data_IF_264850282493
#
_entry.id   IF_264850282493
#
_cell.length_a   1.000
_cell.length_b   1.000
_cell.length_c   1.000
_cell.angle_alpha   90.00
_cell.angle_beta   90.00
_cell.angle_gamma   90.00
#
_symmetry.space_group_name_H-M   'P 1'
#
loop_
_entity.id
_entity.type
_entity.pdbx_description
1 polymer ?
#
# COMPACT_ATOMS: atom_id res chain seq x y z
N UNK A 1 -50.73 73.95 45.49
CA UNK A 1 -50.62 72.52 45.23
C UNK A 1 -50.86 71.80 44.23
N UNK A 2 -49.76 72.56 42.95
CA UNK A 2 -49.23 71.93 41.64
C UNK A 2 -48.11 71.19 41.51
N UNK A 3 -48.56 69.99 41.30
CA UNK A 3 -47.21 68.91 40.52
C UNK A 3 -46.90 69.41 39.40
N UNK A 4 -45.91 69.41 38.98
CA UNK A 4 -45.39 69.62 37.30
C UNK A 4 -44.87 68.45 37.08
N UNK A 5 -45.30 67.41 36.05
CA UNK A 5 -45.11 66.41 35.87
C UNK A 5 -44.05 66.73 34.61
N UNK A 6 -42.83 66.20 34.64
CA UNK A 6 -42.14 66.27 33.19
C UNK A 6 -42.14 64.91 32.23
N UNK A 7 -42.15 65.46 31.15
CA UNK A 7 -42.28 64.31 30.04
C UNK A 7 -40.62 64.11 29.79
N UNK A 8 -40.34 63.28 29.74
CA UNK A 8 -38.79 62.84 29.58
C UNK A 8 -39.06 61.88 28.10
N UNK A 9 -38.69 62.85 27.00
CA UNK A 9 -38.88 61.88 25.43
C UNK A 9 -37.41 61.41 25.62
N UNK A 10 -37.47 60.34 25.32
CA UNK A 10 -36.67 58.98 24.84
C UNK A 10 -36.39 59.18 23.57
N UNK A 11 -35.23 59.80 22.40
CA UNK A 11 -35.15 59.67 21.68
C UNK A 11 -34.13 57.86 21.03
N UNK A 12 -34.90 57.15 20.72
CA UNK A 12 -34.35 55.69 20.43
C UNK A 12 -33.43 56.02 18.74
N UNK A 13 -32.26 55.93 18.73
CA UNK A 13 -31.85 56.35 17.74
C UNK A 13 -31.31 54.43 17.02
N UNK A 14 -31.86 54.52 16.14
CA UNK A 14 -31.69 53.10 15.42
C UNK A 14 -30.60 53.27 14.77
N UNK A 15 -29.15 52.61 15.14
CA UNK A 15 -27.75 52.08 14.66
C UNK A 15 -28.16 51.04 13.56
N UNK A 16 -28.34 51.11 12.37
CA UNK A 16 -27.95 50.27 11.20
C UNK A 16 -26.74 49.89 10.98
N UNK A 17 -26.26 48.69 12.07
CA UNK A 17 -24.95 48.61 11.73
C UNK A 17 -25.09 47.23 10.06
N UNK A 18 -24.60 47.88 9.11
CA UNK A 18 -24.04 47.33 8.09
C UNK A 18 -22.98 46.32 8.56
N UNK A 19 -23.63 44.82 8.90
CA UNK A 19 -22.56 43.41 8.70
C UNK A 19 -21.97 43.59 7.13
N UNK A 20 -20.99 43.71 6.98
CA UNK A 20 -20.25 43.50 5.69
C UNK A 20 -19.81 41.84 6.00
N UNK A 21 -20.81 41.02 5.16
CA UNK A 21 -20.69 39.98 5.10
C UNK A 21 -19.19 39.57 4.27
N UNK A 22 -17.96 39.32 4.88
CA UNK A 22 -17.27 39.04 4.26
C UNK A 22 -17.61 37.21 3.38
N UNK A 23 -17.36 37.72 2.02
CA UNK A 23 -17.53 36.25 1.18
C UNK A 23 -15.68 35.53 1.24
N UNK A 24 -15.98 34.40 1.38
CA UNK A 24 -14.54 34.08 1.69
C UNK A 24 -14.01 33.71 0.61
N UNK A 25 -12.53 34.30 0.29
CA UNK A 25 -11.75 34.41 -0.27
C UNK A 25 -11.65 33.15 -1.35
N UNK A 26 -11.53 32.86 -2.67
CA UNK A 26 -11.64 31.69 -3.13
C UNK A 26 -10.63 31.26 -2.68
N UNK A 27 -10.53 29.73 -2.43
CA UNK A 27 -8.84 29.16 -2.20
C UNK A 27 -8.07 29.53 -3.35
N UNK A 28 -6.46 29.16 -3.08
CA UNK A 28 -6.22 29.58 -4.35
C UNK A 28 -6.39 28.14 -4.77
N UNK A 29 -5.88 28.11 -6.72
CA UNK A 29 -5.85 26.79 -6.84
C UNK A 29 -4.85 25.95 -6.49
N UNK A 30 -5.46 24.29 -6.34
CA UNK A 30 -4.41 23.36 -6.24
C UNK A 30 -3.29 23.89 -7.15
N UNK A 31 -2.42 23.59 -6.45
CA UNK A 31 -0.81 23.43 -7.50
C UNK A 31 -0.73 22.22 -8.24
N UNK A 32 -1.03 22.45 -9.62
CA UNK A 32 -0.94 21.25 -10.32
C UNK A 32 0.42 20.92 -10.89
N UNK A 33 0.42 19.64 -9.63
CA UNK A 33 2.60 18.60 -8.84
C UNK A 33 2.35 18.45 -10.56
N UNK A 34 3.61 18.52 -10.99
CA UNK A 34 3.84 18.54 -12.49
C UNK A 34 4.47 17.31 -11.89
N UNK A 35 4.71 15.96 -12.84
CA UNK A 35 5.31 14.76 -12.28
C UNK A 35 6.66 15.11 -12.58
N UNK A 36 7.35 14.92 -11.36
CA UNK A 36 8.81 15.07 -11.72
C UNK A 36 9.77 13.38 -12.55
N UNK A 37 10.20 13.82 -13.46
CA UNK A 37 10.97 13.25 -14.14
C UNK A 37 11.86 12.45 -13.51
N UNK A 38 12.44 11.56 -13.27
CA UNK A 38 13.14 10.67 -12.36
C UNK A 38 14.53 10.40 -13.53
N UNK A 39 15.54 10.43 -13.21
CA UNK A 39 17.15 10.33 -14.35
C UNK A 39 17.21 8.32 -14.43
N UNK A 40 16.57 7.95 -13.86
CA UNK A 40 16.30 6.09 -13.74
C UNK A 40 16.23 5.88 -15.38
N UNK A 41 17.24 4.92 -15.85
CA UNK A 41 17.08 4.47 -17.13
C UNK A 41 16.03 3.54 -17.52
N UNK A 42 15.24 4.10 -18.86
CA UNK A 42 13.83 3.46 -18.63
C UNK A 42 13.55 1.97 -18.85
N UNK A 43 14.84 1.68 -18.79
CA UNK A 43 14.50 -0.12 -19.50
C UNK A 43 14.70 -0.94 -18.30
N UNK A 44 15.41 -0.38 -16.98
CA UNK A 44 16.11 -1.22 -15.60
C UNK A 44 15.69 -0.86 -14.78
N UNK A 45 14.38 0.18 -14.31
CA UNK A 45 13.72 0.91 -13.45
C UNK A 45 12.87 -0.01 -11.82
N UNK A 46 12.67 -1.39 -12.58
CA UNK A 46 11.68 -2.71 -12.22
C UNK A 46 11.74 -4.14 -12.14
N UNK A 47 11.91 -4.41 -11.42
CA UNK A 47 11.67 -6.23 -11.22
C UNK A 47 10.32 -6.72 -10.58
N UNK A 48 9.65 -7.44 -11.48
CA UNK A 48 8.85 -8.05 -10.42
C UNK A 48 9.19 -9.50 -10.16
N UNK A 49 8.84 -9.76 -9.05
CA UNK A 49 8.69 -11.35 -8.81
C UNK A 49 7.36 -12.14 -8.16
N UNK A 50 7.08 -12.80 -8.63
CA UNK A 50 5.78 -13.66 -8.23
C UNK A 50 6.64 -15.26 -7.54
N UNK A 51 6.16 -15.40 -6.21
CA UNK A 51 6.03 -16.51 -5.84
C UNK A 51 5.34 -17.84 -6.50
N UNK A 52 5.72 -19.21 -6.73
CA UNK A 52 5.26 -20.09 -7.47
C UNK A 52 4.91 -21.48 -6.57
N UNK A 53 4.20 -21.52 -5.80
CA UNK A 53 3.72 -22.71 -4.35
C UNK A 53 3.66 -24.13 -5.23
N UNK A 54 3.64 -24.23 -6.23
CA UNK A 54 3.65 -25.48 -6.98
C UNK A 54 4.54 -25.70 -7.66
N UNK A 55 5.89 -24.84 -7.81
CA UNK A 55 7.16 -24.99 -8.15
C UNK A 55 7.98 -26.06 -7.52
N UNK A 56 8.08 -27.34 -7.70
CA UNK A 56 9.09 -28.34 -7.00
C UNK A 56 9.99 -28.17 -6.30
N UNK A 57 10.48 -27.01 -6.36
CA UNK A 57 11.96 -26.25 -5.50
C UNK A 57 11.11 -25.23 -4.38
N UNK A 58 9.62 -25.13 -4.33
CA UNK A 58 9.40 -24.28 -3.44
C UNK A 58 9.23 -25.35 -2.06
N UNK A 59 8.91 -26.47 -2.15
CA UNK A 59 8.77 -27.43 -1.32
C UNK A 59 10.52 -27.46 -0.18
N UNK A 60 11.37 -27.48 -0.71
CA UNK A 60 12.54 -27.15 -0.22
C UNK A 60 12.63 -25.53 0.37
N UNK A 61 12.34 -24.94 0.32
CA UNK A 61 12.23 -23.33 0.24
C UNK A 61 13.39 -22.76 -0.39
N UNK A 62 13.38 -22.81 -1.93
CA UNK A 62 14.33 -22.24 -2.51
C UNK A 62 14.09 -22.09 -3.80
N UNK A 63 14.85 -20.47 -3.98
CA UNK A 63 13.91 -20.51 -5.47
C UNK A 63 13.34 -19.43 -5.49
N UNK A 64 12.27 -19.34 -4.38
CA UNK A 64 11.34 -17.82 -4.31
C UNK A 64 12.08 -16.32 -4.11
N UNK A 65 11.44 -15.42 -4.50
CA UNK A 65 11.70 -14.01 -4.52
C UNK A 65 12.35 -13.42 -3.38
N UNK A 66 12.85 -14.24 -2.00
CA UNK A 66 13.51 -13.98 -1.34
C UNK A 66 14.95 -14.45 -1.29
N UNK A 67 15.59 -14.66 -1.95
CA UNK A 67 16.64 -15.31 -2.84
C UNK A 67 17.26 -13.79 -3.39
N UNK A 68 16.37 -13.39 -3.96
CA UNK A 68 16.85 -11.61 -4.79
C UNK A 68 17.16 -10.69 -3.78
N UNK A 69 16.09 -10.56 -3.14
CA UNK A 69 16.32 -9.78 -2.15
C UNK A 69 17.57 -10.43 -0.75
N UNK A 70 17.59 -10.86 -0.33
CA UNK A 70 18.79 -11.01 0.26
C UNK A 70 19.26 -11.32 -0.15
N UNK A 71 20.17 -11.58 -1.63
CA UNK A 71 21.08 -11.04 -2.22
C UNK A 71 21.71 -9.15 -2.66
N UNK A 72 20.32 -8.53 -2.80
CA UNK A 72 20.22 -7.34 -2.31
C UNK A 72 20.66 -6.79 -1.04
N UNK A 73 20.25 -7.29 -0.13
CA UNK A 73 20.57 -6.91 1.30
C UNK A 73 22.33 -7.15 1.38
N UNK A 74 22.47 -8.23 1.10
CA UNK A 74 24.47 -8.38 1.26
C UNK A 74 24.85 -7.29 0.58
N UNK A 75 24.62 -7.29 -0.63
CA UNK A 75 25.51 -5.99 -1.40
C UNK A 75 24.77 -4.61 -1.06
N UNK A 76 24.12 -4.12 -0.10
CA UNK A 76 23.69 -2.98 0.49
C UNK A 76 25.39 -2.54 1.06
N UNK A 77 25.80 -1.34 0.60
CA UNK A 77 26.73 -0.25 0.88
C UNK A 77 26.65 0.80 1.98
N UNK A 78 25.66 1.28 1.91
CA UNK A 78 25.62 2.63 3.01
C UNK A 78 24.50 1.88 4.17
N UNK A 79 23.03 1.53 3.68
CA UNK A 79 22.02 1.60 4.88
C UNK A 79 21.04 0.89 4.29
N UNK A 80 19.98 0.18 5.25
CA UNK A 80 19.15 -0.92 5.23
C UNK A 80 17.75 -0.36 5.66
N UNK A 81 16.83 0.44 5.29
CA UNK A 81 15.84 0.75 5.67
C UNK A 81 14.17 -0.44 5.77
N UNK A 82 14.05 -0.89 6.94
CA UNK A 82 13.21 -2.12 6.51
C UNK A 82 12.18 -2.43 7.78
N UNK A 83 10.65 -1.90 7.41
CA UNK A 83 9.21 -1.87 7.39
C UNK A 83 8.72 -3.55 6.97
N UNK A 84 8.94 -4.71 8.14
CA UNK A 84 8.62 -5.93 8.10
C UNK A 84 7.04 -6.10 8.80
N UNK A 85 6.23 -6.48 8.65
CA UNK A 85 5.11 -7.06 9.52
C UNK A 85 5.27 -8.83 10.05
N UNK A 86 6.04 -9.48 9.20
CA UNK A 86 6.48 -10.32 10.12
C UNK A 86 7.75 -11.11 9.14
N UNK A 87 9.02 -11.73 10.34
CA UNK A 87 10.03 -12.53 9.50
C UNK A 87 10.51 -13.76 10.18
N UNK A 88 10.14 -14.35 9.06
CA UNK A 88 10.84 -16.11 9.68
C UNK A 88 11.31 -16.65 8.48
N UNK A 89 11.91 -15.95 7.51
CA UNK A 89 12.52 -16.36 6.01
C UNK A 89 14.07 -15.86 6.86
N UNK A 90 15.02 -17.25 7.00
CA UNK A 90 15.98 -16.97 7.19
C UNK A 90 17.48 -16.26 6.14
N UNK A 91 16.91 -16.98 4.99
CA UNK A 91 17.64 -15.64 4.05
C UNK A 91 17.50 -14.54 4.84
N UNK A 92 16.58 -13.80 4.45
CA UNK A 92 16.38 -12.16 4.81
C UNK A 92 17.06 -12.03 5.90
N UNK A 93 16.75 -12.62 7.80
CA UNK A 93 17.69 -12.71 8.91
C UNK A 93 19.19 -12.56 8.42
N UNK A 94 19.70 -13.62 8.23
CA UNK A 94 20.63 -13.67 8.31
C UNK A 94 21.28 -12.93 6.96
N UNK A 95 20.45 -12.26 5.75
CA UNK A 95 21.06 -11.21 5.03
C UNK A 95 21.58 -9.61 5.99
N UNK A 96 20.37 -9.56 6.84
CA UNK A 96 20.27 -8.43 7.60
C UNK A 96 21.30 -8.28 8.29
N UNK A 97 21.36 -9.61 8.96
CA UNK A 97 22.80 -9.68 9.85
C UNK A 97 24.17 -9.35 9.45
N UNK A 98 24.33 -9.83 8.63
CA UNK A 98 25.98 -9.78 8.23
C UNK A 98 25.66 -8.26 7.05
N UNK A 99 24.93 -7.93 6.52
CA UNK A 99 25.23 -6.79 5.84
C UNK A 99 25.55 -5.66 6.98
N UNK A 100 24.78 -5.61 8.69
CA UNK A 100 25.40 -5.05 9.71
C UNK A 100 26.54 -5.79 10.18
N UNK A 101 26.91 -6.50 10.38
CA UNK A 101 28.01 -7.08 10.88
C UNK A 101 29.04 -6.43 9.51
N UNK A 102 29.08 -6.14 8.16
CA UNK A 102 29.72 -5.63 7.41
C UNK A 102 30.16 -4.10 7.66
N UNK A 103 29.15 -3.47 8.83
CA UNK A 103 29.26 -1.83 8.72
C UNK A 103 28.06 -1.34 8.01
N UNK A 104 27.15 -2.15 7.56
CA UNK A 104 26.33 -0.97 7.05
C UNK A 104 24.96 -0.84 8.02
N UNK A 105 24.39 0.11 7.94
CA UNK A 105 23.64 0.83 8.80
C UNK A 105 22.19 -0.12 8.42
N UNK A 106 21.73 -0.80 9.32
CA UNK A 106 20.46 -2.00 9.49
C UNK A 106 19.39 -0.80 10.48
N UNK A 107 18.28 -1.06 9.98
CA UNK A 107 17.25 -0.22 11.18
C UNK A 107 15.89 -0.89 10.62
N UNK A 108 15.09 -1.64 11.34
CA UNK A 108 14.01 -2.44 11.53
C UNK A 108 13.04 -1.58 12.05
N UNK A 109 11.54 -1.45 11.30
CA UNK A 109 10.31 -1.38 12.62
C UNK A 109 9.39 -2.23 12.06
N UNK A 110 8.83 -3.47 13.09
CA UNK A 110 8.25 -4.18 12.96
C UNK A 110 6.91 -4.37 13.84
N UNK A 111 5.88 -5.54 13.13
CA UNK A 111 4.66 -5.01 13.98
C UNK A 111 5.00 -6.04 15.37
N UNK A 112 4.06 -5.19 16.27
CA UNK A 112 4.77 -5.51 18.00
C UNK A 112 4.26 -7.17 18.42
N UNK A 113 3.73 -7.39 17.52
CA UNK A 113 2.74 -9.18 18.20
C UNK A 113 3.56 -10.15 17.11
N UNK A 114 4.57 -9.47 16.29
CA UNK A 114 5.48 -11.07 15.96
C UNK A 114 6.83 -10.20 16.44
N UNK A 115 7.25 -9.51 17.81
CA UNK A 115 8.82 -8.81 18.07
C UNK A 115 8.85 -10.45 18.85
N UNK A 116 8.33 -10.73 19.62
CA UNK A 116 8.79 -12.24 20.01
C UNK A 116 9.23 -13.72 19.70
N UNK A 117 9.21 -13.32 18.23
CA UNK A 117 9.50 -14.36 17.25
C UNK A 117 11.14 -14.60 17.30
N UNK A 118 11.40 -15.40 17.71
CA UNK A 118 12.81 -16.07 17.23
C UNK A 118 13.93 -15.01 16.62
N UNK A 119 13.21 -14.99 14.76
CA UNK A 119 14.05 -14.51 14.36
C UNK A 119 14.23 -12.51 14.21
N UNK A 120 13.49 -12.01 15.29
CA UNK A 120 13.45 -10.93 15.91
C UNK A 120 14.29 -10.49 16.89
N UNK A 121 14.14 -11.63 17.83
CA UNK A 121 15.30 -11.62 18.94
C UNK A 121 17.10 -11.48 18.77
N UNK A 122 16.83 -12.86 17.06
CA UNK A 122 18.10 -12.68 16.40
C UNK A 122 18.82 -11.45 15.93
N UNK A 123 17.99 -10.72 15.16
CA UNK A 123 18.46 -9.13 14.61
C UNK A 123 19.06 -8.24 16.39
N UNK A 124 17.99 -8.07 17.18
CA UNK A 124 17.99 -7.10 18.18
C UNK A 124 19.77 -7.76 19.01
N UNK A 125 19.93 -9.18 19.14
CA UNK A 125 21.38 -10.00 19.78
C UNK A 125 21.82 -9.35 18.62
N UNK A 126 21.97 -9.48 17.42
CA UNK A 126 23.03 -9.10 16.31
C UNK A 126 22.99 -7.52 16.48
N UNK A 127 22.74 -6.63 17.26
CA UNK A 127 22.62 -5.34 17.58
C UNK A 127 21.89 -4.40 16.72
N UNK A 128 20.90 -5.00 15.71
CA UNK A 128 20.30 -4.13 14.63
C UNK A 128 19.21 -3.47 15.70
N UNK A 129 19.04 -2.46 15.24
CA UNK A 129 17.88 -1.33 16.02
C UNK A 129 16.53 -2.04 15.58
N UNK A 130 15.63 -2.27 16.53
CA UNK A 130 14.35 -2.88 15.81
C UNK A 130 13.28 -2.44 16.86
N UNK A 131 12.39 -1.64 16.03
CA UNK A 131 11.50 -1.06 16.88
C UNK A 131 9.60 -1.72 16.89
N UNK A 132 9.44 -1.59 17.44
CA UNK A 132 7.95 -2.40 17.92
C UNK A 132 6.65 -0.90 17.35
N UNK A 133 5.77 -1.02 16.96
CA UNK A 133 4.71 0.02 16.59
C UNK A 133 3.47 -0.27 18.28
N UNK A 134 3.42 -0.82 18.61
CA UNK A 134 3.26 -1.03 20.14
C UNK A 134 1.73 -0.69 19.96
N UNK A 135 0.92 -0.74 19.24
CA UNK A 135 -0.44 -0.58 19.38
C UNK A 135 -1.91 -1.93 19.01
N UNK A 136 -2.39 -1.83 18.75
CA UNK A 136 -3.84 -2.82 18.10
C UNK A 136 -3.79 -2.80 16.64
N UNK A 137 -3.67 -1.81 16.06
CA UNK A 137 -3.40 -1.76 14.37
C UNK A 137 -2.70 -2.11 14.03
N UNK A 138 -2.53 -2.70 12.88
CA UNK A 138 -0.67 -3.30 12.10
C UNK A 138 -0.10 -2.55 11.19
N UNK A 139 0.95 -2.61 12.24
CA UNK A 139 2.04 -2.02 11.15
C UNK A 139 2.21 -2.67 9.87
N UNK A 140 1.50 -3.10 8.86
CA UNK A 140 1.10 -4.27 8.07
C UNK A 140 1.92 -3.46 6.83
N UNK A 141 3.08 -2.52 6.59
CA UNK A 141 3.90 -2.60 5.65
C UNK A 141 5.28 -3.63 5.79
N UNK A 142 5.54 -3.70 3.81
CA UNK A 142 6.36 -4.86 3.75
C UNK A 142 6.80 -4.49 2.52
N UNK A 143 8.32 -3.45 3.49
CA UNK A 143 9.63 -2.60 2.27
C UNK A 143 10.49 -2.99 2.88
N UNK A 144 11.60 -2.69 1.53
CA UNK A 144 12.99 -2.75 2.37
C UNK A 144 13.81 -1.71 1.01
N UNK A 145 13.88 -0.60 2.01
CA UNK A 145 15.24 0.75 1.57
C UNK A 145 16.53 0.65 1.21
N UNK A 146 17.26 0.05 0.19
CA UNK A 146 18.54 -0.12 0.35
C UNK A 146 19.37 1.34 -0.25
N UNK A 147 20.37 1.66 0.30
CA UNK A 147 21.17 2.71 0.16
C UNK A 147 20.82 3.93 -0.24
N UNK A 148 19.37 3.86 0.05
CA UNK A 148 18.02 5.31 -0.16
C UNK A 148 18.12 5.52 -1.85
N UNK A 149 18.51 4.62 -3.08
CA UNK A 149 18.29 4.06 -4.06
C UNK A 149 17.15 2.73 -4.52
N UNK A 150 17.42 2.04 -3.78
CA UNK A 150 16.10 1.27 -4.36
C UNK A 150 14.98 0.55 -3.44
N UNK A 151 13.96 0.51 -3.83
CA UNK A 151 12.90 -0.34 -2.62
C UNK A 151 12.50 -1.38 -3.18
N UNK A 152 12.32 -2.72 -2.54
CA UNK A 152 11.77 -3.80 -2.36
C UNK A 152 10.42 -3.78 -1.43
N UNK A 153 8.75 -4.06 -2.02
CA UNK A 153 7.91 -4.21 -1.55
C UNK A 153 6.83 -4.73 -2.07
N UNK A 154 5.46 -4.94 -2.20
CA UNK A 154 4.69 -5.92 -2.33
C UNK A 154 3.88 -6.59 -1.48
N UNK A 155 3.10 -7.25 -1.82
CA UNK A 155 2.06 -8.16 -0.72
C UNK A 155 2.93 -9.18 0.04
N UNK A 156 4.02 -9.67 -0.20
CA UNK A 156 4.62 -10.92 0.20
C UNK A 156 5.38 -10.41 1.86
N UNK A 157 4.80 -11.19 2.47
CA UNK A 157 5.25 -11.19 4.03
C UNK A 157 7.10 -12.10 4.07
N UNK A 158 7.87 -11.42 4.74
CA UNK A 158 9.32 -12.48 4.71
C UNK A 158 9.23 -13.23 5.35
N UNK A 159 8.31 -14.38 5.36
CA UNK A 159 7.67 -15.42 5.98
C UNK A 159 8.10 -16.80 4.91
N UNK A 160 8.33 -17.85 5.39
CA UNK A 160 8.27 -19.16 4.84
C UNK A 160 6.96 -19.49 3.78
N UNK A 161 5.67 -19.14 4.67
CA UNK A 161 4.68 -19.24 3.93
C UNK A 161 4.46 -18.00 2.90
N UNK A 162 4.98 -16.80 3.35
CA UNK A 162 5.20 -15.75 2.16
C UNK A 162 5.88 -16.15 0.84
N UNK A 163 7.29 -16.78 0.94
CA UNK A 163 8.26 -16.90 0.04
C UNK A 163 7.89 -18.21 -1.07
N UNK A 164 6.91 -19.19 -0.41
CA UNK A 164 7.12 -20.20 -0.78
C UNK A 164 6.07 -21.21 -0.80
N UNK A 165 4.70 -20.77 0.03
CA UNK A 165 3.53 -21.39 -0.30
C UNK A 165 2.11 -20.58 -0.61
N UNK A 166 2.17 -19.00 -0.40
CA UNK A 166 1.12 -18.35 -0.69
C UNK A 166 1.45 -17.53 -2.51
N UNK A 167 0.29 -17.55 -2.47
CA UNK A 167 0.83 -16.86 -3.95
C UNK A 167 0.82 -15.03 -3.57
N UNK A 168 2.01 -14.52 -4.03
CA UNK A 168 2.51 -13.50 -3.59
C UNK A 168 3.36 -12.77 -4.77
N UNK A 169 3.48 -11.26 -4.67
CA UNK A 169 4.41 -10.61 -5.16
C UNK A 169 5.32 -9.77 -4.75
N UNK A 170 7.08 -9.80 -5.36
CA UNK A 170 7.44 -8.71 -3.96
C UNK A 170 8.05 -8.06 -5.82
N UNK A 171 8.25 -6.61 -5.41
CA UNK A 171 8.66 -5.86 -6.44
C UNK A 171 9.88 -5.02 -5.96
N UNK A 172 11.12 -5.29 -7.05
CA UNK A 172 12.29 -4.50 -7.10
C UNK A 172 12.18 -2.93 -7.62
N UNK A 173 12.27 -1.64 -7.09
CA UNK A 173 12.07 -0.78 -7.42
C UNK A 173 13.45 0.42 -7.72
N UNK A 174 14.34 0.39 -8.69
CA UNK A 174 15.65 1.17 -8.59
C UNK A 174 14.95 3.09 -8.89
N UNK A 175 14.66 3.26 -7.80
CA UNK A 175 14.94 4.76 -8.42
C UNK A 175 15.49 5.67 -6.39
N UNK A 176 15.90 6.70 -6.93
CA UNK A 176 16.22 7.49 -5.33
C UNK A 176 14.97 8.05 -4.76
N UNK A 177 14.13 8.44 -5.69
CA UNK A 177 12.81 9.03 -5.53
C UNK A 177 11.70 8.27 -5.25
N UNK A 178 11.59 7.46 -5.56
CA UNK A 178 10.48 6.18 -4.95
C UNK A 178 11.37 6.03 -3.82
N UNK A 179 12.24 5.60 -3.75
CA UNK A 179 13.57 5.33 -1.99
C UNK A 179 12.87 6.58 -1.14
N UNK A 180 13.03 7.75 -1.40
CA UNK A 180 12.97 9.33 -0.78
C UNK A 180 11.59 9.41 0.25
N UNK A 181 10.61 8.02 -0.69
CA UNK A 181 8.83 8.10 -0.44
C UNK A 181 9.08 7.19 0.39
N UNK A 182 9.25 5.85 0.39
CA UNK A 182 9.92 5.10 1.31
C UNK A 182 10.61 5.27 2.64
N UNK A 183 11.71 5.89 2.55
CA UNK A 183 12.45 6.49 3.41
C UNK A 183 11.47 7.51 4.34
N UNK A 184 11.35 8.34 3.74
CA UNK A 184 9.82 9.41 4.44
C UNK A 184 9.01 8.67 5.64
N UNK A 185 8.15 7.39 4.86
CA UNK A 185 7.58 6.59 5.75
C UNK A 185 8.06 5.86 6.93
N UNK A 186 9.04 5.89 6.71
CA UNK A 186 10.13 4.74 7.37
C UNK A 186 10.04 5.74 8.45
N UNK A 187 10.80 7.19 8.40
CA UNK A 187 11.27 8.07 9.36
C UNK A 187 9.99 8.75 10.00
N UNK A 188 8.67 8.39 9.41
CA UNK A 188 7.90 8.48 10.48
C UNK A 188 7.73 7.92 11.73
N UNK A 189 7.65 6.36 11.10
CA UNK A 189 7.72 5.27 12.56
C UNK A 189 8.82 5.49 12.89
N UNK A 190 9.79 4.92 12.65
CA UNK A 190 11.42 4.65 13.50
C UNK A 190 11.80 5.83 13.96
N UNK A 191 11.90 7.44 13.34
CA UNK A 191 12.42 8.35 14.19
C UNK A 191 11.83 9.41 14.73
N UNK A 192 10.27 9.51 14.57
CA UNK A 192 9.35 10.10 15.33
C UNK A 192 8.12 9.51 15.85
N UNK A 193 8.45 7.75 15.90
CA UNK A 193 7.55 7.11 16.44
C UNK A 193 5.94 7.11 16.70
N UNK A 194 5.20 7.50 15.26
CA UNK A 194 4.38 7.67 14.20
C UNK A 194 3.71 6.77 13.77
N UNK A 195 2.53 6.25 13.72
CA UNK A 195 2.06 5.56 13.30
C UNK A 195 0.40 5.11 12.88
N UNK A 196 -0.17 4.88 12.24
CA UNK A 196 -1.73 4.87 11.81
C UNK A 196 -2.19 6.25 11.45
N UNK A 197 -2.99 6.80 12.84
CA UNK A 197 -3.75 7.96 12.03
C UNK A 197 -3.37 9.02 13.22
N UNK A 198 -1.56 8.95 13.35
CA UNK A 198 -0.70 10.23 13.89
C UNK A 198 0.53 10.00 12.66
N UNK A 199 0.31 9.46 11.93
CA UNK A 199 1.28 9.51 10.44
C UNK A 199 0.24 10.74 9.72
N UNK A 200 1.30 11.57 8.81
CA UNK A 200 0.94 12.95 7.76
C UNK A 200 1.00 12.41 6.83
N UNK A 201 0.29 13.29 5.60
CA UNK A 201 0.47 13.11 4.20
C UNK A 201 1.66 14.16 4.06
N UNK A 202 2.54 13.38 3.84
CA UNK A 202 4.16 14.17 3.73
C UNK A 202 4.80 13.10 2.69
N UNK A 203 4.40 12.77 1.76
CA UNK A 203 5.18 11.75 0.48
C UNK A 203 5.99 12.47 -0.55
N UNK A 204 6.90 12.62 -0.45
CA UNK A 204 7.78 13.94 -1.45
C UNK A 204 7.65 13.62 -2.84
N UNK A 205 7.25 12.80 -3.47
CA UNK A 205 6.91 12.40 -4.78
C UNK A 205 5.86 11.08 -4.94
N UNK A 206 4.96 11.81 -4.38
CA UNK A 206 3.44 10.96 -4.36
C UNK A 206 3.46 10.41 -5.76
N UNK A 207 3.69 11.24 -7.20
CA UNK A 207 3.64 11.32 -8.40
C UNK A 207 4.96 11.43 -9.06
N UNK A 208 5.25 10.50 -9.93
CA UNK A 208 6.33 11.23 -11.07
C UNK A 208 6.45 9.91 -11.94
N UNK A 209 7.40 10.55 -13.05
CA UNK A 209 7.54 9.56 -13.93
C UNK A 209 8.82 8.86 -14.36
N UNK A 210 9.07 7.68 -14.37
CA UNK A 210 10.58 7.10 -14.40
C UNK A 210 10.26 6.47 -16.03
N UNK A 211 11.36 6.70 -16.81
CA UNK A 211 11.21 6.13 -18.75
C UNK A 211 9.95 6.22 -19.31
N UNK A 212 9.49 7.24 -19.17
CA UNK A 212 8.03 7.95 -19.61
C UNK A 212 6.92 6.63 -18.96
N UNK A 213 6.88 6.04 -17.70
CA UNK A 213 6.18 5.21 -16.93
C UNK A 213 5.22 6.10 -15.95
N UNK A 214 3.85 6.83 -15.73
CA UNK A 214 3.67 7.16 -14.74
C UNK A 214 3.50 6.29 -13.40
N UNK A 215 4.17 6.53 -12.33
CA UNK A 215 4.11 6.13 -11.09
C UNK A 215 3.75 6.91 -9.52
N UNK A 216 2.77 6.36 -8.86
CA UNK A 216 1.97 6.48 -7.47
C UNK A 216 2.41 6.13 -6.71
N UNK A 217 2.89 6.88 -5.73
CA UNK A 217 2.77 5.60 -4.44
C UNK A 217 2.24 6.88 -3.05
N UNK A 218 1.32 5.85 -2.55
CA UNK A 218 0.55 6.30 -1.69
C UNK A 218 0.70 5.23 -0.40
N UNK A 219 0.80 6.32 0.94
CA UNK A 219 0.81 5.70 2.16
C UNK A 219 -0.20 5.52 2.70
N UNK A 220 -1.16 4.28 3.59
CA UNK A 220 -2.45 4.82 4.17
C UNK A 220 -1.74 4.11 5.75
N UNK A 221 -2.77 5.29 6.66
CA UNK A 221 -4.13 5.61 6.62
C UNK A 221 -4.14 7.06 5.56
N UNK A 222 -3.04 8.12 5.52
CA UNK A 222 -3.23 9.58 5.74
C UNK A 222 -3.22 10.05 4.45
N UNK A 223 -2.70 9.15 2.94
CA UNK A 223 -2.87 9.65 1.58
C UNK A 223 -3.86 9.04 0.69
N UNK A 224 -5.13 8.71 1.35
CA UNK A 224 -6.90 8.41 0.47
C UNK A 224 -6.55 7.54 -0.65
N UNK A 225 -5.65 6.24 -0.23
CA UNK A 225 -5.81 5.25 -1.23
C UNK A 225 -7.04 4.58 -1.68
N UNK A 226 -8.02 4.07 -0.97
CA UNK A 226 -9.26 3.82 -1.22
C UNK A 226 -9.96 4.82 -2.30
N UNK A 227 -10.21 6.25 -1.87
CA UNK A 227 -10.17 7.22 -2.77
C UNK A 227 -9.80 7.09 -4.42
N UNK A 228 -8.57 7.04 -4.48
CA UNK A 228 -7.94 6.86 -5.48
C UNK A 228 -7.71 5.87 -6.10
N UNK A 229 -7.91 4.49 -5.52
CA UNK A 229 -8.21 2.75 -5.99
C UNK A 229 -10.15 2.98 -7.44
N UNK A 230 -10.94 3.83 -6.06
CA UNK A 230 -11.96 4.09 -6.51
C UNK A 230 -12.09 4.81 -7.91
N UNK A 231 -11.25 5.96 -7.84
CA UNK A 231 -11.02 7.17 -9.25
C UNK A 231 -11.01 6.26 -10.16
N UNK A 232 -9.77 5.21 -10.07
CA UNK A 232 -9.39 4.54 -11.18
C UNK A 232 -10.35 3.64 -12.25
N UNK A 233 -10.59 3.07 -10.82
CA UNK A 233 -11.68 1.94 -11.44
C UNK A 233 -12.69 2.98 -11.77
N UNK A 234 -13.27 3.53 -11.83
CA UNK A 234 -14.60 3.87 -12.40
C UNK A 234 -13.96 5.14 -13.73
N UNK A 235 -12.77 5.42 -14.07
CA UNK A 235 -12.12 5.45 -15.29
C UNK A 235 -11.62 4.50 -16.17
N UNK A 236 -12.13 3.13 -15.63
CA UNK A 236 -11.38 1.90 -16.50
C UNK A 236 -12.50 1.79 -17.73
N UNK A 237 -11.87 1.56 -18.80
CA UNK A 237 -12.64 1.68 -20.49
C UNK A 237 -13.17 0.14 -20.61
N UNK A 238 -12.24 -0.83 -20.46
CA UNK A 238 -12.45 -2.08 -21.21
C UNK A 238 -12.24 -2.80 -20.02
N UNK A 239 -11.46 -2.99 -18.87
CA UNK A 239 -11.43 -4.01 -18.16
C UNK A 239 -10.99 -3.57 -16.50
N UNK A 240 -11.23 -4.79 -15.36
CA UNK A 240 -10.80 -4.51 -14.19
C UNK A 240 -10.44 -6.27 -13.82
N UNK A 241 -9.40 -6.15 -13.78
CA UNK A 241 -8.40 -8.16 -13.10
C UNK A 241 -8.28 -7.65 -12.08
N UNK A 242 -8.77 -8.65 -11.05
CA UNK A 242 -8.49 -8.55 -9.50
C UNK A 242 -7.55 -9.59 -8.80
N UNK A 243 -6.68 -9.68 -7.50
CA UNK A 243 -6.65 -10.72 -7.10
C UNK A 243 -6.82 -10.14 -5.47
N UNK A 244 -7.84 -10.34 -4.25
CA UNK A 244 -7.77 -10.19 -3.33
C UNK A 244 -7.58 -11.01 -2.13
N UNK A 245 -6.74 -10.53 -1.50
CA UNK A 245 -6.38 -11.49 -0.10
C UNK A 245 -7.44 -11.65 1.00
N UNK A 246 -7.79 -10.05 0.90
CA UNK A 246 -8.90 -9.75 1.72
C UNK A 246 -9.94 -8.09 1.36
N UNK A 247 -10.73 -8.51 0.88
CA UNK A 247 -11.83 -7.45 0.12
C UNK A 247 -13.23 -7.21 0.94
N UNK A 248 -13.20 -6.27 1.74
CA UNK A 248 -14.28 -5.36 2.82
C UNK A 248 -14.63 -4.32 2.66
N UNK A 249 -14.50 -3.53 0.99
CA UNK A 249 -14.50 -2.51 1.09
C UNK A 249 -15.65 -2.23 0.16
N UNK A 250 -16.99 -1.42 1.02
CA UNK A 250 -18.11 -1.29 -0.14
C UNK A 250 -17.72 -0.61 -1.01
N UNK A 251 -17.33 0.54 -1.00
CA UNK A 251 -16.77 1.50 -2.40
C UNK A 251 -16.16 0.94 -3.46
N UNK A 252 -14.97 0.51 -3.08
CA UNK A 252 -14.34 0.33 -4.45
C UNK A 252 -15.27 -1.28 -5.04
N UNK A 253 -16.20 -2.24 -4.11
CA UNK A 253 -16.92 -3.14 -4.44
C UNK A 253 -17.96 -2.35 -5.87
N UNK A 254 -18.42 -1.23 -5.46
CA UNK A 254 -19.31 -0.61 -5.53
C UNK A 254 -19.12 0.30 -7.17
N UNK A 255 -18.08 0.40 -7.43
CA UNK A 255 -16.93 1.04 -8.36
C UNK A 255 -16.91 0.06 -9.25
N UNK A 256 -16.45 -1.22 -9.01
CA UNK A 256 -16.90 -2.59 -10.31
C UNK A 256 -17.98 -2.70 -10.61
N UNK A 257 -18.96 -3.03 -9.54
CA UNK A 257 -20.09 -3.20 -10.39
C UNK A 257 -20.41 -2.15 -10.90
N UNK A 258 -20.57 -0.27 -10.89
CA UNK A 258 -20.99 0.41 -11.90
C UNK A 258 -20.52 0.06 -13.32
N UNK A 259 -18.69 -0.11 -13.06
CA UNK A 259 -17.76 0.01 -14.25
C UNK A 259 -18.79 -1.75 -15.19
N UNK A 260 -19.21 -2.79 -14.44
CA UNK A 260 -19.71 -3.99 -14.95
C UNK A 260 -20.71 -3.55 -15.63
N UNK A 261 -21.72 -2.93 -15.11
CA UNK A 261 -23.11 -2.41 -15.66
C UNK A 261 -22.97 -1.64 -16.56
N UNK A 262 -21.80 -1.09 -17.09
CA UNK A 262 -21.54 0.21 -18.40
C UNK A 262 -20.89 -0.67 -19.12
N UNK A 263 -20.77 -2.20 -18.98
CA UNK A 263 -19.83 -2.85 -19.76
C UNK A 263 -19.01 -3.07 -20.10
N UNK A 264 -17.87 -2.41 -18.79
CA UNK A 264 -16.46 -3.25 -18.86
C UNK A 264 -16.40 -4.55 -18.11
N UNK A 265 -15.68 -5.29 -18.49
CA UNK A 265 -15.33 -6.83 -18.02
C UNK A 265 -14.28 -6.60 -17.06
N UNK A 266 -15.49 -6.97 -15.81
CA UNK A 266 -14.88 -7.24 -14.00
C UNK A 266 -14.25 -8.80 -13.80
N UNK A 267 -13.82 -9.37 -13.83
CA UNK A 267 -13.36 -10.60 -13.43
C UNK A 267 -12.00 -10.29 -11.78
N UNK A 268 -12.30 -11.63 -10.54
CA UNK A 268 -11.23 -11.96 -9.91
C UNK A 268 -11.26 -12.68 -8.81
N UNK A 269 -10.00 -12.77 -8.26
CA UNK A 269 -10.02 -13.87 -7.62
C UNK A 269 -10.18 -13.55 -5.52
N UNK A 270 -10.92 -14.22 -5.13
CA UNK A 270 -11.09 -13.75 -3.89
C UNK A 270 -10.29 -15.46 -2.88
N UNK A 271 -9.48 -14.27 -1.84
CA UNK A 271 -9.40 -16.01 -1.09
C UNK A 271 -10.11 -16.60 -0.47
N UNK A 272 -9.73 -18.18 -0.38
CA UNK A 272 -11.32 -18.85 0.57
C UNK A 272 -11.40 -18.41 1.58
N UNK A 273 -10.43 -18.76 2.63
CA UNK A 273 -10.16 -19.22 3.76
C UNK A 273 -10.81 -17.11 4.52
N UNK A 274 -10.50 -16.12 3.48
CA UNK A 274 -10.79 -15.01 3.77
C UNK A 274 -12.46 -14.85 3.80
N UNK A 275 -12.77 -15.16 2.83
CA UNK A 275 -14.23 -15.43 2.29
C UNK A 275 -15.00 -16.15 3.64
N UNK A 276 -14.65 -17.18 3.80
CA UNK A 276 -15.26 -17.41 5.19
C UNK A 276 -14.60 -17.37 6.60
N UNK A 277 -14.11 -16.75 6.62
CA UNK A 277 -13.53 -15.77 8.05
C UNK A 277 -13.84 -14.05 8.04
N UNK A 278 -14.01 -13.65 6.80
CA UNK A 278 -14.36 -12.02 7.42
C UNK A 278 -15.91 -11.74 7.31
N UNK A 279 -15.93 -10.79 8.10
CA UNK A 279 -17.23 -10.08 8.03
C UNK A 279 -17.21 -9.37 7.03
N UNK A 280 -18.33 -9.07 6.22
CA UNK A 280 -18.95 -8.47 5.76
C UNK A 280 -17.50 -8.41 3.97
N UNK A 281 -17.45 -9.48 3.42
CA UNK A 281 -16.35 -9.93 2.89
C UNK A 281 -17.65 -9.22 0.97
N UNK A 282 -17.12 -8.96 -0.37
CA UNK A 282 -17.80 -8.35 -1.14
C UNK A 282 -18.22 -10.08 -2.24
N UNK A 283 -18.00 -10.55 -1.61
CA UNK A 283 -17.73 -11.59 -2.89
C UNK A 283 -18.89 -12.27 -3.06
N UNK A 284 -20.07 -12.38 -2.08
CA UNK A 284 -21.39 -12.71 -3.05
C UNK A 284 -22.20 -11.44 -3.29
N UNK A 285 -21.91 -10.04 -2.98
CA UNK A 285 -22.04 -9.21 -3.79
C UNK A 285 -21.65 -9.02 -5.04
N UNK A 286 -20.88 -9.18 -5.54
CA UNK A 286 -20.02 -8.99 -6.71
C UNK A 286 -20.96 -9.95 -7.53
N UNK A 287 -20.81 -11.39 -7.23
CA UNK A 287 -21.63 -12.38 -7.73
C UNK A 287 -23.05 -12.13 -8.05
N UNK A 288 -23.69 -11.57 -7.49
CA UNK A 288 -25.12 -11.11 -7.38
C UNK A 288 -25.43 -10.20 -8.36
N UNK A 289 -24.38 -9.43 -8.10
CA UNK A 289 -24.38 -8.25 -9.74
C UNK A 289 -23.89 -8.89 -11.02
N UNK A 290 -23.44 -10.15 -10.96
CA UNK A 290 -23.32 -10.76 -12.46
C UNK A 290 -21.34 -11.01 -12.65
N UNK A 291 -20.76 -10.50 -11.95
CA UNK A 291 -19.29 -10.43 -12.49
C UNK A 291 -19.06 -11.70 -12.14
N UNK A 292 -17.57 -12.01 -13.00
CA UNK A 292 -17.03 -13.30 -12.63
C UNK A 292 -15.89 -13.39 -11.72
N UNK A 293 -16.22 -13.66 -10.73
CA UNK A 293 -15.27 -13.78 -9.17
C UNK A 293 -15.56 -14.97 -8.89
N UNK A 294 -14.25 -15.29 -8.57
CA UNK A 294 -14.71 -17.03 -7.95
C UNK A 294 -13.49 -16.95 -6.53
N UNK A 295 -13.28 -18.04 -6.17
CA UNK A 295 -12.50 -18.35 -4.84
C UNK A 295 -11.14 -19.12 -5.56
N UNK A 296 -10.20 -18.66 -5.15
CA UNK A 296 -8.85 -19.41 -5.32
C UNK A 296 -8.66 -20.78 -5.16
N UNK A 297 -7.57 -21.23 -5.88
CA UNK A 297 -7.61 -23.05 -5.45
C UNK A 297 -6.13 -23.45 -4.45
N UNK A 298 -5.29 -22.00 -4.28
CA UNK A 298 -4.21 -22.61 -3.26
C UNK A 298 -5.27 -23.12 -1.90
N UNK A 299 -4.14 -24.54 -1.52
CA UNK A 299 -4.26 -24.81 -0.43
C UNK A 299 -3.59 -23.94 0.82
N UNK A 300 -3.04 -22.95 0.46
CA UNK A 300 -2.61 -22.10 1.36
C UNK A 300 -3.29 -20.53 1.26
N UNK A 301 -2.45 -19.60 0.86
CA UNK A 301 -3.84 -18.46 0.71
C UNK A 301 -2.85 -17.83 -0.70
N UNK A 302 -4.30 -17.30 -1.36
CA UNK A 302 -3.73 -16.30 -2.49
C UNK A 302 -3.56 -14.73 -1.53
N UNK A 303 -2.38 -14.91 -1.22
CA UNK A 303 -2.28 -13.27 -0.82
C UNK A 303 -2.25 -11.82 -1.71
N UNK A 304 -2.24 -11.71 -2.68
CA UNK A 304 -2.42 -10.86 -3.71
C UNK A 304 -3.11 -10.06 -2.84
N UNK A 305 -2.79 -8.78 -3.72
CA UNK A 305 -3.82 -7.52 -3.21
C UNK A 305 -3.27 -6.35 -4.78
N UNK A 306 -3.85 -7.12 -6.04
CA UNK A 306 -3.77 -6.57 -7.06
C UNK A 306 -5.21 -6.25 -7.67
N UNK A 307 -5.00 -4.73 -8.29
CA UNK A 307 -6.28 -4.79 -9.46
C UNK A 307 -5.25 -4.46 -10.96
N UNK A 308 -5.68 -4.46 -11.74
CA UNK A 308 -5.29 -4.39 -13.02
C UNK A 308 -6.37 -3.74 -14.06
N UNK A 309 -6.38 -2.71 -14.19
CA UNK A 309 -7.21 -1.94 -15.27
C UNK A 309 -6.68 -1.57 -16.73
N UNK A 310 -7.39 -1.94 -17.66
CA UNK A 310 -7.24 -1.75 -18.97
C UNK A 310 -5.82 -2.36 -19.39
N UNK A 311 -5.66 -3.55 -19.03
CA UNK A 311 -4.38 -4.20 -19.24
C UNK A 311 -3.02 -2.88 -19.61
N UNK A 312 -3.31 -1.78 -18.67
CA UNK A 312 -2.30 -1.02 -18.52
C UNK A 312 -1.91 -0.17 -17.33
N UNK A 313 -2.70 -0.14 -16.18
CA UNK A 313 -2.53 0.11 -15.40
C UNK A 313 -2.83 -1.21 -13.81
N UNK A 314 -1.65 -1.21 -13.11
CA UNK A 314 -1.57 -1.81 -11.73
C UNK A 314 -1.32 -1.25 -10.55
N UNK A 315 -2.41 -1.74 -9.85
CA UNK A 315 -2.00 -1.37 -8.39
C UNK A 315 -1.92 -2.41 -7.84
N UNK A 316 -0.90 -2.27 -7.00
CA UNK A 316 -0.30 -3.11 -5.84
C UNK A 316 0.08 -3.04 -4.62
N UNK A 317 0.88 -3.44 -3.45
CA UNK A 317 1.24 -3.26 -2.78
C UNK A 317 0.74 -4.23 -0.98
N UNK A 318 1.12 -3.53 -0.21
CA UNK A 318 0.56 -4.30 1.26
C UNK A 318 -0.98 -4.35 1.45
N UNK A 319 -1.22 -3.20 0.95
CA UNK A 319 -3.16 -3.13 1.00
C UNK A 319 -4.03 -3.85 0.89
N UNK A 320 -4.45 -4.17 1.81
CA UNK A 320 -6.17 -5.13 1.54
C UNK A 320 -6.94 -3.60 1.38
N UNK A 321 -8.20 -4.50 0.43
CA UNK A 321 -9.61 -3.93 0.26
C UNK A 321 -9.79 -3.78 1.01
N UNK A 322 -9.81 -3.33 2.86
CA UNK A 322 -10.54 -3.15 3.73
C UNK A 322 -10.58 -1.96 4.68
N UNK A 323 -11.47 -1.44 5.29
CA UNK A 323 -11.70 -0.35 6.08
C UNK A 323 -10.44 -0.23 7.36
N UNK A 324 -9.64 -1.31 7.60
CA UNK A 324 -8.62 -1.19 8.86
C UNK A 324 -7.11 -0.62 7.73
N UNK A 325 -7.20 -1.39 6.46
CA UNK A 325 -6.26 -0.98 5.67
C UNK A 325 -6.62 0.75 5.46
N UNK A 326 -6.91 1.18 5.17
CA UNK A 326 -7.71 2.43 4.79
C UNK A 326 -7.47 3.62 6.02
N UNK A 327 -8.16 3.18 7.52
CA UNK A 327 -7.96 4.08 8.57
C UNK A 327 -7.27 3.66 10.19
N UNK A 328 -6.45 2.60 9.72
CA UNK A 328 -6.34 2.07 10.75
C UNK A 328 -4.55 1.60 10.59
N UNK A 329 -4.24 0.98 9.35
CA UNK A 329 -3.02 0.15 9.54
C UNK A 329 -2.07 1.21 8.75
N UNK A 330 -0.94 0.41 9.15
CA UNK A 330 0.52 1.50 8.15
C UNK A 330 -0.11 0.40 6.73
N UNK A 331 0.33 0.81 5.56
CA UNK A 331 0.11 0.10 4.47
C UNK A 331 0.57 0.72 3.13
N UNK A 332 1.07 0.43 2.01
CA UNK A 332 1.86 0.86 1.32
C UNK A 332 0.79 0.47 -0.37
N UNK A 333 0.53 1.04 -1.14
CA UNK A 333 0.01 1.09 -2.53
C UNK A 333 1.21 1.71 -3.73
N UNK A 334 1.47 0.91 -4.59
CA UNK A 334 2.25 1.25 -5.82
C UNK A 334 1.46 1.46 -7.05
N UNK A 335 0.91 2.46 -7.76
CA UNK A 335 0.12 2.29 -9.21
C UNK A 335 1.43 2.89 -9.63
N UNK A 336 1.07 1.71 -11.16
CA UNK A 336 2.31 1.51 -11.98
C UNK A 336 1.25 2.27 -13.66
N UNK A 337 1.41 2.96 -14.28
CA UNK A 337 0.56 2.93 -15.79
C UNK A 337 1.93 2.78 -16.79
N UNK A 338 2.02 1.22 -16.87
CA UNK A 338 2.36 0.89 -17.65
C UNK A 338 2.41 -0.71 -18.68
N UNK A 339 2.04 -0.75 -19.65
CA UNK A 339 1.67 -1.98 -20.24
C UNK A 339 2.34 -3.20 -20.42
N UNK A 340 3.85 -2.61 -20.55
CA UNK A 340 4.95 -4.01 -20.05
C UNK A 340 4.51 -4.87 -18.60
N UNK A 341 4.79 -3.45 -17.04
CA UNK A 341 4.43 -3.99 -16.17
C UNK A 341 3.03 -5.07 -16.15
N UNK A 342 2.32 -4.05 -16.45
CA UNK A 342 0.44 -4.83 -16.34
C UNK A 342 0.90 -6.30 -17.24
N UNK A 343 1.45 -6.59 -18.25
CA UNK A 343 1.41 -7.83 -18.73
C UNK A 343 2.41 -8.77 -17.98
N UNK A 344 2.92 -8.84 -17.19
CA UNK A 344 3.66 -9.63 -16.14
C UNK A 344 2.33 -9.83 -15.26
N UNK A 345 1.67 -8.99 -14.89
CA UNK A 345 0.54 -8.83 -13.51
C UNK A 345 -0.29 -9.78 -14.30
N UNK A 346 -1.17 -9.41 -15.62
CA UNK A 346 -2.17 -10.35 -16.16
C UNK A 346 -1.58 -12.21 -16.35
N UNK A 347 -0.03 -12.40 -16.74
CA UNK A 347 0.07 -13.57 -16.77
C UNK A 347 -0.05 -14.44 -15.54
N UNK A 348 0.26 -13.60 -14.26
CA UNK A 348 -0.31 -14.21 -12.99
C UNK A 348 -1.42 -14.42 -12.33
N UNK A 349 -2.43 -13.07 -13.02
CA UNK A 349 -4.19 -13.30 -12.92
C UNK A 349 -4.13 -14.56 -13.60
N UNK A 350 -4.12 -14.54 -14.63
CA UNK A 350 -4.06 -15.86 -15.45
C UNK A 350 -4.00 -17.68 -14.89
N UNK A 351 -2.75 -17.28 -14.14
CA UNK A 351 -2.30 -18.52 -13.60
C UNK A 351 -3.08 -18.78 -12.40
N UNK A 352 -3.60 -17.70 -11.49
CA UNK A 352 -4.29 -18.18 -10.20
C UNK A 352 -5.61 -17.85 -10.81
N UNK A 353 -5.99 -17.24 -11.56
CA UNK A 353 -7.63 -17.52 -12.08
C UNK A 353 -7.79 -18.99 -12.89
N UNK A 354 -7.14 -19.33 -13.39
CA UNK A 354 -6.84 -20.44 -14.34
C UNK A 354 -7.17 -21.94 -13.10
N UNK A 355 -7.00 -22.07 -11.92
CA UNK A 355 -6.83 -22.44 -10.60
C UNK A 355 -7.98 -22.48 -9.74
N UNK A 356 -8.96 -21.28 -10.08
CA UNK A 356 -10.15 -21.15 -9.00
C UNK A 356 -11.26 -22.34 -8.71
N UNK A 357 -11.85 -22.59 -7.98
CA UNK A 357 -12.34 -23.30 -7.58
C UNK A 357 -14.04 -23.30 -8.16
#
# INVERSE_FOLDING_TARGET
MTKRILLLILLLGTLTACVLLDLPTPLPPVPTITPIVDETPADDWYTVYFTNPDDPSAGSFRGGPDSELSAAIRDAKLSIDAAIYHLNLWSIRDALIAAHESGVQVRVVMESDNLDEVEAQELKDAGIEVLGDRRESLMHNKFVVIDGAEVWTGSMNFTINGGYRNDNNLIHLRSTRLAENFTSEFEEMFSRDMFGDHIIANTPHSSLTIGGTQIETIFSPDDGAADRIVELIQNADESVHFMAFSFTSDDIAAAMIARHHAGVTVSGVFEEGQYYSNTGTEFDRLVDAGLDVRLDGNDRNMHHKIIIIDEAIVITGSYNFSRSAEVRNDENVVIVQNTAFAAEYLREFDRVFGKTK
#
